data_IF_420469079006
#
_entry.id   IF_420469079006
#
_cell.length_a   1.000
_cell.length_b   1.000
_cell.length_c   1.000
_cell.angle_alpha   90.00
_cell.angle_beta   90.00
_cell.angle_gamma   90.00
#
_symmetry.space_group_name_H-M   'P 1'
#
loop_
_entity.id
_entity.type
_entity.pdbx_description
1 polymer ?
#
# COMPACT_ATOMS: atom_id res chain seq x y z
N UNK A 1 -6.94 3.24 -15.03
CA UNK A 1 -6.22 4.22 -14.01
C UNK A 1 -5.81 3.29 -12.88
N UNK A 2 -4.75 3.86 -11.73
CA UNK A 2 -4.25 3.84 -10.92
C UNK A 2 -4.26 4.03 -9.50
N UNK A 3 -4.84 3.72 -8.26
CA UNK A 3 -4.99 4.37 -7.28
C UNK A 3 -3.67 3.62 -6.14
N UNK A 4 -3.29 4.51 -5.26
CA UNK A 4 -2.25 3.91 -4.08
C UNK A 4 -2.82 4.40 -2.14
N UNK A 5 -2.99 3.33 -1.63
CA UNK A 5 -3.38 3.55 -0.10
C UNK A 5 -2.72 2.92 0.64
N UNK A 6 -2.82 3.44 2.21
CA UNK A 6 -1.55 3.16 2.81
C UNK A 6 -2.29 2.62 4.07
N UNK A 7 -2.42 1.53 5.13
CA UNK A 7 -3.35 0.95 5.90
C UNK A 7 -2.65 1.21 6.94
N UNK A 8 -2.60 1.70 8.66
CA UNK A 8 -2.11 1.26 9.31
C UNK A 8 -2.73 0.23 10.28
N UNK A 9 -1.30 -0.81 10.87
CA UNK A 9 -2.00 -1.94 11.76
C UNK A 9 -1.56 -2.02 12.96
N UNK A 10 -2.56 -2.53 13.62
CA UNK A 10 -2.42 -2.65 15.34
C UNK A 10 -1.66 -4.33 15.17
N UNK A 11 -0.67 -4.53 16.53
CA UNK A 11 0.19 -5.62 17.15
C UNK A 11 1.36 -5.65 15.98
N UNK A 12 2.16 -6.70 16.26
CA UNK A 12 3.72 -6.90 15.69
C UNK A 12 3.86 -7.61 15.09
N UNK A 13 3.19 -8.31 14.06
CA UNK A 13 3.49 -9.65 13.63
C UNK A 13 2.76 -9.64 12.15
N UNK A 14 3.30 -8.82 11.52
CA UNK A 14 2.71 -8.99 9.89
C UNK A 14 3.73 -8.91 8.56
N UNK A 15 3.66 -9.75 7.78
CA UNK A 15 4.69 -10.03 7.17
C UNK A 15 5.29 -8.52 6.01
N UNK A 16 4.62 -8.30 5.72
CA UNK A 16 4.89 -6.64 5.19
C UNK A 16 4.65 -5.64 6.35
N UNK A 17 3.99 -5.59 7.01
CA UNK A 17 3.88 -4.53 8.24
C UNK A 17 5.49 -3.82 8.55
N UNK A 18 5.69 -2.19 7.85
CA UNK A 18 6.79 -1.88 8.10
C UNK A 18 6.54 -0.78 8.56
N UNK A 19 7.58 0.30 9.32
CA UNK A 19 7.39 1.96 9.99
C UNK A 19 7.41 2.39 8.42
N UNK A 20 6.62 3.21 7.45
CA UNK A 20 7.34 4.36 6.65
C UNK A 20 6.23 5.44 6.43
N UNK A 21 6.72 5.89 5.70
CA UNK A 21 6.07 7.19 5.22
C UNK A 21 4.50 7.27 6.04
N UNK A 22 4.09 8.46 6.62
CA UNK A 22 3.05 8.56 7.26
C UNK A 22 2.53 9.55 6.75
N UNK A 23 1.50 9.75 5.96
CA UNK A 23 0.61 10.97 5.31
C UNK A 23 -0.46 11.47 6.43
N UNK A 24 -0.60 10.74 7.31
CA UNK A 24 -1.85 11.03 8.52
C UNK A 24 -1.25 11.69 9.68
N UNK A 25 -0.22 11.78 9.46
CA UNK A 25 0.35 12.02 11.44
C UNK A 25 0.61 10.61 12.11
N UNK A 26 0.40 9.86 11.76
CA UNK A 26 -0.12 8.75 13.01
C UNK A 26 1.13 8.12 13.10
N UNK A 27 2.05 8.89 14.39
CA UNK A 27 3.06 7.94 14.70
C UNK A 27 3.25 7.18 15.32
N UNK A 28 4.18 6.64 15.14
CA UNK A 28 5.18 5.02 15.64
C UNK A 28 3.86 3.91 15.51
N UNK A 29 3.13 3.56 13.82
CA UNK A 29 2.28 2.84 13.97
C UNK A 29 3.09 1.70 12.46
N UNK A 30 2.84 0.81 12.13
CA UNK A 30 3.45 0.16 11.37
C UNK A 30 2.31 0.37 10.12
N UNK A 31 2.46 0.32 8.77
CA UNK A 31 1.80 -0.08 8.11
C UNK A 31 2.11 -1.07 6.87
N UNK A 32 1.23 -0.65 5.78
CA UNK A 32 1.22 -1.52 4.40
C UNK A 32 0.86 -0.59 3.48
N UNK A 33 1.41 -0.56 2.20
CA UNK A 33 0.84 -0.05 1.42
C UNK A 33 0.09 -0.81 0.21
N UNK A 34 -0.99 -0.37 -0.70
CA UNK A 34 -1.80 -1.05 -1.48
C UNK A 34 -1.64 -0.33 -2.70
N UNK A 35 -1.34 -0.85 -3.95
CA UNK A 35 -1.75 -0.51 -4.77
C UNK A 35 -2.86 -1.09 -5.79
N UNK A 36 -3.87 -0.55 -6.28
CA UNK A 36 -4.65 -1.21 -7.30
C UNK A 36 -4.66 -0.14 -8.87
N UNK A 37 -4.79 -1.59 -9.45
CA UNK A 37 -5.09 -0.69 -11.30
C UNK A 37 -6.64 -1.34 -11.26
N UNK A 38 -6.96 -0.09 -12.13
CA UNK A 38 -8.87 -0.23 -12.44
C UNK A 38 -8.61 0.39 -13.90
N UNK A 39 -9.41 -0.82 -14.45
CA UNK A 39 -9.80 -0.59 -16.03
C UNK A 39 -10.27 1.01 -16.78
N UNK A 40 -11.01 1.03 -17.92
CA UNK A 40 -11.51 2.39 -18.17
C UNK A 40 -12.80 2.85 -17.44
N UNK A 41 -13.66 1.60 -16.81
CA UNK A 41 -14.90 1.76 -16.32
C UNK A 41 -14.63 2.05 -15.02
N UNK A 42 -13.07 2.20 -14.54
CA UNK A 42 -12.66 2.16 -12.93
C UNK A 42 -12.68 0.80 -12.31
N UNK A 43 -13.45 -0.33 -12.85
CA UNK A 43 -13.17 -1.73 -11.90
C UNK A 43 -12.27 -1.94 -11.72
N UNK A 44 -11.79 -2.55 -10.30
CA UNK A 44 -10.27 -3.40 -10.16
C UNK A 44 -10.33 -4.50 -11.12
N UNK A 45 -8.50 -4.34 -12.06
CA UNK A 45 -8.39 -5.25 -12.48
C UNK A 45 -7.39 -6.48 -11.59
N UNK A 46 -6.68 -5.71 -11.10
CA UNK A 46 -5.10 -6.00 -10.05
C UNK A 46 -4.76 -5.23 -9.01
N UNK A 47 -4.30 -6.15 -8.13
CA UNK A 47 -4.11 -5.52 -6.07
C UNK A 47 -2.65 -6.29 -6.22
N UNK A 48 -1.99 -5.36 -5.64
CA UNK A 48 -0.62 -5.93 -4.78
C UNK A 48 -0.56 -5.00 -3.39
N UNK A 49 0.53 -6.26 -2.97
CA UNK A 49 0.37 -5.63 -1.28
C UNK A 49 1.98 -5.34 -1.14
N UNK A 50 2.45 -4.17 -0.48
CA UNK A 50 4.15 -4.38 -0.16
C UNK A 50 4.26 -3.73 1.05
N UNK A 51 5.33 -3.62 0.93
CA UNK A 51 6.03 -3.46 2.62
C UNK A 51 5.96 -2.32 3.25
N UNK A 52 5.25 -1.28 4.32
CA UNK A 52 5.17 -0.26 4.93
C UNK A 52 5.68 0.96 4.07
N UNK A 53 7.12 0.77 4.33
CA UNK A 53 8.28 1.23 3.61
C UNK A 53 8.11 1.66 2.25
N UNK A 54 7.54 1.06 1.43
CA UNK A 54 7.78 0.90 0.15
C UNK A 54 7.07 2.47 -0.53
N UNK A 55 8.54 3.34 -0.95
CA UNK A 55 8.25 4.43 -1.74
C UNK A 55 6.86 3.85 -3.16
N UNK A 56 5.85 5.08 -2.91
CA UNK A 56 4.85 4.73 -3.94
C UNK A 56 5.28 5.34 -5.17
N UNK A 57 6.22 5.45 -5.77
CA UNK A 57 6.28 5.73 -6.99
C UNK A 57 7.05 3.82 -8.12
N UNK A 58 6.78 2.73 -6.93
CA UNK A 58 7.04 1.59 -7.48
C UNK A 58 6.10 0.96 -8.50
N UNK A 59 5.80 0.76 -9.56
CA UNK A 59 4.75 0.01 -10.89
C UNK A 59 4.39 -1.10 -10.47
N UNK A 60 2.95 -1.05 -10.01
CA UNK A 60 2.39 -2.52 -10.30
C UNK A 60 3.07 -3.61 -11.09
N UNK A 61 3.56 -4.73 -10.73
CA UNK A 61 4.10 -5.77 -11.89
C UNK A 61 2.81 -6.75 -12.29
N UNK A 62 2.62 -6.01 -13.12
CA UNK A 62 1.55 -7.46 -13.79
C UNK A 62 2.05 -8.37 -14.15
N UNK A 63 2.08 -9.16 -13.67
CA UNK A 63 2.53 -11.05 -14.32
C UNK A 63 1.29 -11.62 -15.05
#
# INVERSE_FOLDING_TARGET
MYDVTSSYLEGKSNHFGEYGYNRDGKKRKKQIVIGMLCDESGEPVSTEVFRGNTRIRRPLNLR
#
